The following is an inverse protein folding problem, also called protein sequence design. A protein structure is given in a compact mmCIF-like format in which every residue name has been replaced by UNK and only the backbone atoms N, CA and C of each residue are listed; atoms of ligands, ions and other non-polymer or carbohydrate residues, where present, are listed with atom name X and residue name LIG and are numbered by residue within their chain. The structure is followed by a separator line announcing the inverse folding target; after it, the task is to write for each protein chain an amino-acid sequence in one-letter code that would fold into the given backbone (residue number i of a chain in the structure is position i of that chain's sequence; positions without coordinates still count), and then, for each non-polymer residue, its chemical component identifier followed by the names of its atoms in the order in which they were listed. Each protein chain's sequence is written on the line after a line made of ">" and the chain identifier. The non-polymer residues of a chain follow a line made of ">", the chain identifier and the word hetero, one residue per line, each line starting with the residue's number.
data_IF_148293154699
#
_entry.id   IF_148293154699
#
_cell.length_a   1.000
_cell.length_b   1.000
_cell.length_c   1.000
_cell.angle_alpha   90.00
_cell.angle_beta   90.00
_cell.angle_gamma   90.00
#
_symmetry.space_group_name_H-M   'P 1'
#
loop_
_entity.id
_entity.type
_entity.pdbx_description
1 polymer ?
#
# COMPACT_ATOMS: atom_id res chain seq x y z
N UNK A 1 34.27 -14.13 17.08
CA UNK A 1 34.10 -14.70 15.71
C UNK A 1 34.50 -13.25 14.90
N UNK A 2 35.45 -13.85 14.65
CA UNK A 2 36.27 -13.05 14.02
C UNK A 2 36.26 -11.98 13.03
N UNK A 3 36.33 -10.74 12.82
CA UNK A 3 35.66 -9.43 11.49
C UNK A 3 36.37 -10.00 10.74
N UNK A 4 37.75 -10.40 10.59
CA UNK A 4 38.59 -10.51 9.33
C UNK A 4 38.23 -12.00 8.63
N UNK A 5 37.89 -13.03 9.45
CA UNK A 5 37.40 -13.93 8.93
C UNK A 5 36.06 -13.68 7.94
N UNK A 6 34.83 -12.85 8.19
CA UNK A 6 34.05 -12.22 7.71
C UNK A 6 34.28 -11.70 6.20
N UNK A 7 35.62 -10.72 6.23
CA UNK A 7 36.18 -10.05 5.10
C UNK A 7 36.40 -10.93 3.88
N UNK A 8 37.36 -12.06 4.20
CA UNK A 8 37.39 -12.53 3.36
C UNK A 8 36.86 -13.69 2.57
N UNK A 9 35.27 -13.72 3.31
CA UNK A 9 34.47 -14.49 3.00
C UNK A 9 33.59 -13.55 1.58
N UNK A 10 33.54 -12.32 1.79
CA UNK A 10 32.75 -11.45 1.15
C UNK A 10 33.40 -11.08 -0.47
N UNK A 11 33.66 -11.21 -1.54
CA UNK A 11 34.36 -10.64 -2.49
C UNK A 11 34.04 -8.84 -2.66
N UNK A 12 35.03 -7.58 -2.26
CA UNK A 12 34.90 -7.06 -2.01
C UNK A 12 34.28 -5.90 -3.05
N UNK A 13 34.17 -6.60 -4.48
CA UNK A 13 33.68 -6.56 -5.78
C UNK A 13 32.12 -6.32 -5.00
N UNK A 14 31.60 -7.24 -4.89
CA UNK A 14 29.73 -7.45 -4.53
C UNK A 14 29.88 -6.35 -3.59
N UNK A 15 30.36 -6.18 -2.48
CA UNK A 15 29.76 -5.27 -1.47
C UNK A 15 29.90 -3.99 -2.40
N UNK A 16 30.90 -3.52 -2.77
CA UNK A 16 30.91 -2.11 -3.40
C UNK A 16 29.36 -2.11 -5.06
N UNK A 17 29.38 -3.21 -5.45
CA UNK A 17 28.08 -3.21 -6.34
C UNK A 17 26.56 -2.91 -5.48
N UNK A 18 26.85 -3.57 -4.48
CA UNK A 18 25.46 -3.37 -3.43
C UNK A 18 25.27 -1.93 -2.38
N UNK A 19 26.80 -1.82 -2.37
CA UNK A 19 26.52 -0.14 -1.64
C UNK A 19 26.35 0.67 -2.58
N UNK A 20 26.88 0.33 -3.72
CA UNK A 20 26.62 1.48 -5.31
C UNK A 20 25.09 1.64 -5.29
N UNK A 21 24.64 0.53 -5.31
CA UNK A 21 22.59 0.38 -5.63
C UNK A 21 21.92 1.06 -4.26
N UNK A 22 22.55 1.13 -3.02
CA UNK A 22 22.08 1.50 -2.03
C UNK A 22 22.11 2.91 -2.10
N UNK A 23 23.16 3.41 -1.93
CA UNK A 23 23.59 4.65 -2.56
C UNK A 23 22.67 5.21 -3.83
N UNK A 24 22.31 4.79 -5.15
CA UNK A 24 21.68 5.04 -5.65
C UNK A 24 20.15 4.98 -5.99
N UNK A 25 19.50 4.07 -4.31
CA UNK A 25 18.59 4.06 -4.33
C UNK A 25 17.66 5.15 -3.27
N UNK A 26 18.93 5.28 -2.32
CA UNK A 26 18.53 6.30 -1.57
C UNK A 26 18.42 7.99 -1.74
N UNK A 27 19.42 8.01 -2.75
CA UNK A 27 19.81 9.44 -3.92
C UNK A 27 18.84 9.49 -4.66
N UNK A 28 17.73 8.35 -5.11
CA UNK A 28 16.51 8.68 -5.75
C UNK A 28 15.52 8.86 -4.96
N UNK A 29 14.96 8.25 -4.05
CA UNK A 29 14.19 8.39 -3.13
C UNK A 29 14.43 9.87 -2.88
N UNK A 30 15.28 10.08 -2.11
CA UNK A 30 15.64 11.97 -1.73
C UNK A 30 15.43 12.35 -3.02
N UNK A 31 15.66 12.98 -3.74
CA UNK A 31 15.77 13.50 -5.31
C UNK A 31 13.95 13.10 -5.26
N UNK A 32 12.87 12.24 -5.78
CA UNK A 32 11.50 11.78 -5.55
C UNK A 32 10.89 12.73 -4.73
N UNK A 33 11.89 12.44 -3.14
CA UNK A 33 10.87 13.13 -2.09
C UNK A 33 10.54 14.62 -2.14
N UNK A 34 12.16 15.63 -2.45
CA UNK A 34 12.20 16.47 -2.48
C UNK A 34 11.77 17.46 -3.86
N UNK A 35 11.33 16.92 -5.30
CA UNK A 35 10.68 17.37 -6.42
C UNK A 35 9.23 17.16 -6.38
N UNK A 36 8.93 15.91 -5.57
CA UNK A 36 7.20 15.63 -5.84
C UNK A 36 6.53 15.20 -4.58
N UNK A 37 7.08 15.09 -3.54
CA UNK A 37 6.36 14.65 -2.35
C UNK A 37 6.49 15.80 -1.61
N UNK A 38 7.36 16.83 -1.21
CA UNK A 38 7.69 17.56 -0.47
C UNK A 38 7.13 18.96 -0.57
N UNK A 39 6.16 19.78 -2.04
CA UNK A 39 5.88 20.32 -2.17
C UNK A 39 4.35 20.53 -1.33
N UNK A 40 4.02 20.08 -1.13
CA UNK A 40 2.34 19.89 -0.43
C UNK A 40 2.86 19.46 1.01
N UNK A 41 4.13 19.62 1.65
CA UNK A 41 4.29 18.66 3.04
C UNK A 41 4.15 20.14 4.42
N UNK A 42 4.18 20.86 4.60
CA UNK A 42 4.38 21.64 5.43
C UNK A 42 3.76 21.59 6.85
N UNK A 43 5.23 20.45 7.73
CA UNK A 43 5.53 19.96 8.98
C UNK A 43 6.71 20.68 9.56
N UNK A 44 6.46 21.91 9.82
CA UNK A 44 7.58 22.75 9.84
C UNK A 44 8.30 21.69 10.68
N UNK A 45 8.55 20.95 11.97
CA UNK A 45 9.35 20.62 13.23
C UNK A 45 9.57 18.94 12.97
N UNK A 46 8.96 17.99 12.04
CA UNK A 46 9.11 17.16 11.89
C UNK A 46 9.47 16.17 10.50
N UNK A 47 9.32 17.17 9.49
CA UNK A 47 9.79 17.12 7.92
C UNK A 47 10.53 16.50 7.47
N UNK A 48 11.84 16.30 8.67
CA UNK A 48 13.50 15.97 8.59
C UNK A 48 13.70 14.29 8.79
N UNK A 49 12.75 14.01 9.80
CA UNK A 49 12.79 12.42 10.63
C UNK A 49 11.82 12.04 9.13
N UNK A 50 10.91 12.36 9.02
CA UNK A 50 9.90 11.40 8.04
C UNK A 50 10.31 11.25 6.78
N UNK A 51 11.00 12.13 6.20
CA UNK A 51 12.05 12.26 4.72
C UNK A 51 12.94 11.23 4.82
N UNK A 52 14.04 11.23 5.85
CA UNK A 52 14.90 10.10 5.87
C UNK A 52 14.43 8.61 6.24
N UNK A 53 12.95 8.53 6.89
CA UNK A 53 12.61 7.27 7.14
C UNK A 53 11.97 6.58 5.63
N UNK A 54 11.19 7.76 4.98
CA UNK A 54 10.73 7.64 3.55
C UNK A 54 11.59 6.95 2.70
N UNK A 55 13.20 7.68 3.00
CA UNK A 55 14.50 6.89 2.06
C UNK A 55 15.03 5.64 2.42
N UNK A 56 14.58 5.29 3.51
CA UNK A 56 15.35 4.36 3.85
C UNK A 56 14.77 3.01 3.90
N UNK A 57 13.18 3.43 4.05
CA UNK A 57 11.78 2.49 3.54
C UNK A 57 12.12 2.00 1.64
N UNK A 58 12.44 3.16 1.00
CA UNK A 58 12.42 2.86 0.17
C UNK A 58 13.26 2.10 -0.57
N UNK A 59 14.92 2.76 -0.33
CA UNK A 59 16.08 1.60 -0.20
C UNK A 59 16.02 0.21 -0.11
N UNK A 60 15.60 0.17 1.43
CA UNK A 60 15.71 -1.42 2.02
C UNK A 60 14.65 -2.07 1.48
N UNK A 61 13.29 -1.58 0.65
CA UNK A 61 12.34 -1.91 -0.21
C UNK A 61 13.02 -2.14 -1.42
N UNK A 62 13.97 -1.47 -2.14
CA UNK A 62 14.26 -1.83 -3.84
C UNK A 62 15.27 -2.87 -3.68
N UNK A 63 16.15 -2.99 -2.54
CA UNK A 63 17.40 -3.60 -2.59
C UNK A 63 16.79 -5.26 -2.18
N UNK A 64 15.94 -5.16 -1.68
CA UNK A 64 14.96 -6.62 -1.47
C UNK A 64 14.66 -7.44 -2.77
N UNK A 65 14.33 -6.15 -3.32
CA UNK A 65 13.88 -6.26 -5.02
C UNK A 65 14.75 -6.48 -6.01
N UNK A 66 15.89 -6.26 -5.53
CA UNK A 66 17.28 -5.51 -6.38
C UNK A 66 17.55 -7.37 -6.09
N UNK A 67 17.94 -7.85 -4.65
CA UNK A 67 18.17 -9.15 -4.27
C UNK A 67 17.48 -10.55 -4.83
N UNK A 68 16.27 -10.59 -5.04
CA UNK A 68 15.26 -11.00 -5.62
C UNK A 68 15.53 -11.64 -6.88
N UNK A 69 15.75 -10.22 -7.83
CA UNK A 69 16.18 -10.27 -9.39
C UNK A 69 17.39 -10.92 -9.27
N UNK A 70 18.49 -10.52 -8.65
CA UNK A 70 19.70 -11.55 -8.67
C UNK A 70 19.90 -12.84 -8.27
N UNK A 71 19.19 -13.47 -7.06
CA UNK A 71 18.71 -14.59 -7.19
C UNK A 71 18.10 -15.67 -8.38
N UNK A 72 17.25 -14.76 -9.22
CA UNK A 72 16.17 -15.68 -9.99
C UNK A 72 17.13 -15.60 -11.60
N UNK A 73 18.47 -14.20 -11.54
CA UNK A 73 19.31 -14.57 -12.69
C UNK A 73 20.51 -15.03 -11.86
N UNK A 74 20.58 -16.41 -11.02
CA UNK A 74 21.82 -16.32 -10.49
C UNK A 74 23.10 -15.98 -10.79
N UNK A 75 23.62 -14.45 -10.94
CA UNK A 75 24.50 -13.54 -10.79
C UNK A 75 25.38 -13.86 -9.64
N UNK A 76 24.67 -13.64 -7.97
CA UNK A 76 25.18 -13.22 -7.61
C UNK A 76 25.50 -14.35 -5.94
N UNK A 77 26.68 -14.57 -5.33
CA UNK A 77 27.17 -15.61 -4.56
C UNK A 77 25.70 -15.73 -3.37
N UNK A 78 25.57 -16.85 -2.81
CA UNK A 78 24.46 -16.94 -1.70
C UNK A 78 24.95 -16.74 -0.81
N UNK A 79 25.89 -16.94 -0.20
CA UNK A 79 26.29 -16.43 0.83
C UNK A 79 26.42 -14.66 0.93
N UNK A 80 26.96 -14.09 0.15
CA UNK A 80 26.39 -12.79 0.28
C UNK A 80 24.90 -12.22 0.15
N UNK A 81 24.23 -12.77 -1.10
CA UNK A 81 22.95 -12.77 -0.96
C UNK A 81 21.95 -13.08 0.49
N UNK A 82 21.98 -14.01 0.84
CA UNK A 82 21.75 -14.54 2.14
C UNK A 82 21.96 -13.01 3.81
N UNK A 83 23.26 -12.71 2.99
CA UNK A 83 23.67 -11.86 4.29
C UNK A 83 22.93 -10.43 3.89
N UNK A 84 23.22 -10.30 2.83
CA UNK A 84 22.01 -8.88 2.60
C UNK A 84 20.49 -9.15 2.57
N UNK A 85 19.80 -9.72 2.14
CA UNK A 85 18.69 -10.11 2.38
C UNK A 85 18.17 -10.31 3.89
N UNK A 86 18.77 -11.17 4.63
CA UNK A 86 18.61 -10.75 6.44
C UNK A 86 18.88 -9.17 6.88
N UNK A 87 19.72 -8.47 6.28
CA UNK A 87 19.85 -7.04 7.02
C UNK A 87 18.91 -6.68 6.86
N UNK A 88 18.17 -6.20 5.09
CA UNK A 88 17.01 -5.60 4.61
C UNK A 88 15.72 -6.37 5.60
N UNK A 89 15.68 -7.36 5.70
CA UNK A 89 14.81 -8.02 6.49
C UNK A 89 14.48 -7.56 8.08
N UNK A 90 15.67 -7.05 8.46
CA UNK A 90 15.74 -6.92 9.94
C UNK A 90 15.40 -5.28 10.07
N UNK A 91 16.28 -4.66 9.17
CA UNK A 91 16.25 -3.77 8.43
C UNK A 91 14.45 -3.38 8.43
N UNK A 92 13.84 -3.74 7.58
CA UNK A 92 12.30 -3.32 7.32
C UNK A 92 11.59 -4.23 8.41
N UNK A 93 11.99 -4.76 9.23
CA UNK A 93 10.98 -5.29 10.35
C UNK A 93 11.10 -4.24 11.40
N UNK A 94 12.45 -3.78 11.97
CA UNK A 94 12.24 -2.78 12.56
C UNK A 94 11.65 -1.28 12.19
N UNK A 95 11.83 -1.28 10.88
CA UNK A 95 11.04 -0.47 10.41
C UNK A 95 9.31 0.28 10.60
N UNK A 96 9.12 -1.17 10.28
CA UNK A 96 7.13 -1.48 10.71
C UNK A 96 6.74 -1.54 11.45
N UNK A 97 7.74 -2.42 12.52
CA UNK A 97 7.52 -2.73 13.94
C UNK A 97 7.17 -1.38 15.14
N UNK A 98 8.61 -0.98 15.18
CA UNK A 98 9.13 -0.24 15.74
C UNK A 98 8.81 1.58 15.57
N UNK A 99 9.51 1.94 14.30
CA UNK A 99 9.86 3.42 13.45
C UNK A 99 9.42 3.57 13.05
N UNK A 100 7.73 3.45 12.37
CA UNK A 100 7.10 4.19 11.67
C UNK A 100 5.77 3.96 12.55
N UNK A 101 5.58 3.22 13.38
CA UNK A 101 4.15 3.41 14.67
C UNK A 101 4.83 4.60 15.44
N UNK A 102 5.99 4.33 16.16
CA UNK A 102 6.17 5.27 16.78
C UNK A 102 6.34 6.93 16.61
N UNK A 103 6.50 6.70 15.29
CA UNK A 103 6.41 8.19 14.59
C UNK A 103 4.69 8.71 13.79
N UNK A 104 3.94 7.82 13.86
CA UNK A 104 2.51 8.02 13.50
C UNK A 104 1.99 8.43 15.03
N UNK A 105 2.47 7.55 15.87
CA UNK A 105 1.46 8.49 17.10
C UNK A 105 2.30 9.43 17.73
N UNK A 106 4.04 10.06 17.65
CA UNK A 106 4.25 11.36 18.21
C UNK A 106 2.99 12.02 16.92
N UNK A 107 3.08 11.58 15.86
CA UNK A 107 2.99 13.36 14.92
C UNK A 107 1.00 13.53 15.06
N UNK A 108 0.39 12.48 15.84
CA UNK A 108 -1.05 12.06 16.20
C UNK A 108 -1.18 12.88 17.21
N UNK A 109 -0.10 12.55 18.36
CA UNK A 109 0.05 13.21 20.15
C UNK A 109 0.54 14.84 19.91
N UNK A 110 1.10 15.28 18.77
CA UNK A 110 1.54 16.63 18.21
C UNK A 110 0.21 17.31 18.14
N UNK A 111 -0.92 16.71 16.67
CA UNK A 111 -1.70 17.17 16.45
C UNK A 111 -2.62 17.81 17.34
N UNK A 112 -2.96 16.95 18.53
CA UNK A 112 -4.06 16.91 19.87
C UNK A 112 -2.97 18.06 20.77
N UNK A 113 -2.19 19.38 20.04
CA UNK A 113 -1.37 20.29 21.03
C UNK A 113 -0.99 20.08 22.29
N UNK A 114 -0.84 18.85 22.33
CA UNK A 114 0.15 18.36 23.63
C UNK A 114 1.48 18.58 23.53
N UNK A 115 1.99 19.30 25.43
CA UNK A 115 3.42 19.93 25.45
C UNK A 115 4.24 18.62 24.98
N UNK A 116 5.48 18.66 24.61
CA UNK A 116 6.87 18.18 23.92
C UNK A 116 6.79 16.97 25.05
N UNK A 117 6.92 16.83 26.30
CA UNK A 117 7.21 15.51 26.87
C UNK A 117 5.96 15.09 27.30
N UNK A 118 4.69 15.84 27.22
CA UNK A 118 3.84 14.62 27.34
C UNK A 118 3.38 14.03 25.99
N UNK A 119 3.33 14.67 25.04
CA UNK A 119 3.42 13.74 23.33
C UNK A 119 4.16 12.46 23.39
N UNK A 120 5.56 12.36 24.02
CA UNK A 120 6.63 11.59 23.92
C UNK A 120 5.88 10.10 25.21
N UNK A 121 5.11 10.41 26.44
CA UNK A 121 4.82 9.78 27.37
C UNK A 121 3.56 8.93 26.51
N UNK A 122 2.74 9.85 25.61
CA UNK A 122 1.81 9.43 25.44
C UNK A 122 2.08 8.13 23.72
N UNK A 123 3.39 8.67 23.52
CA UNK A 123 3.40 7.63 22.12
C UNK A 123 4.50 6.00 22.82
N UNK A 124 5.29 6.51 23.65
CA UNK A 124 5.86 5.36 24.32
C UNK A 124 4.71 4.43 24.70
N UNK A 125 3.41 4.87 25.63
CA UNK A 125 2.61 4.36 26.24
C UNK A 125 1.97 3.13 24.85
N UNK A 126 1.28 4.31 23.75
CA UNK A 126 0.61 3.92 22.89
C UNK A 126 1.49 2.95 22.21
N UNK A 127 3.12 3.21 21.99
CA UNK A 127 3.78 2.13 21.18
C UNK A 127 4.02 0.70 21.87
N UNK A 128 4.10 0.47 23.40
CA UNK A 128 3.95 -0.32 23.85
C UNK A 128 2.81 -1.28 24.37
N UNK A 129 1.72 -0.60 23.70
CA UNK A 129 0.26 -1.58 24.02
C UNK A 129 0.15 -1.49 22.75
N UNK A 130 1.05 -1.17 21.88
CA UNK A 130 0.75 -1.81 20.16
C UNK A 130 1.73 -2.59 20.05
N UNK A 131 3.20 -3.19 20.59
CA UNK A 131 4.00 -3.86 20.44
C UNK A 131 3.32 -4.65 21.11
N UNK A 132 2.71 -4.69 22.44
CA UNK A 132 1.85 -6.03 23.09
C UNK A 132 0.99 -6.58 22.10
N UNK A 133 0.71 -5.73 21.66
CA UNK A 133 -0.64 -6.48 20.44
C UNK A 133 -0.20 -7.10 19.21
N UNK A 134 0.59 -6.39 18.59
CA UNK A 134 1.22 -6.84 18.03
C UNK A 134 2.14 -8.54 18.17
N UNK A 135 2.24 -8.21 19.23
CA UNK A 135 3.05 -10.32 19.97
C UNK A 135 1.83 -10.92 20.27
N UNK A 136 1.23 -10.17 20.71
CA UNK A 136 -0.37 -11.03 21.14
C UNK A 136 -1.09 -11.95 19.90
N UNK A 137 -1.12 -10.66 18.63
CA UNK A 137 -1.88 -11.45 17.27
C UNK A 137 -0.96 -12.65 16.91
N UNK A 138 0.70 -12.35 16.72
CA UNK A 138 1.11 -13.78 16.54
C UNK A 138 0.63 -15.29 17.02
N UNK A 139 0.29 -15.49 18.27
CA UNK A 139 -0.29 -16.65 18.98
C UNK A 139 -1.52 -17.03 18.22
N UNK A 140 -2.19 -16.07 17.21
CA UNK A 140 -3.13 -16.90 16.43
C UNK A 140 -2.95 -17.15 14.99
N UNK A 141 -1.68 -17.22 14.91
CA UNK A 141 -1.12 -17.93 13.25
C UNK A 141 -0.98 -19.47 13.76
N UNK A 142 -1.69 -20.31 13.16
CA UNK A 142 -1.33 -21.43 13.22
C UNK A 142 0.12 -21.87 12.63
N UNK A 143 1.36 -22.72 14.12
CA UNK A 143 2.73 -22.21 13.61
C UNK A 143 2.93 -23.18 12.53
N UNK A 144 3.92 -22.91 11.58
CA UNK A 144 4.17 -24.02 10.72
C UNK A 144 4.72 -25.45 11.10
N UNK A 145 4.05 -25.93 10.81
CA UNK A 145 4.66 -27.40 11.05
C UNK A 145 6.08 -28.06 11.24
N UNK A 146 6.96 -27.38 12.51
CA UNK A 146 8.38 -27.48 12.61
C UNK A 146 8.04 -28.93 12.54
N UNK A 147 9.15 -29.80 12.12
CA UNK A 147 9.56 -31.14 13.26
C UNK A 147 9.61 -30.76 14.37
N UNK A 148 9.16 -32.13 14.88
CA UNK A 148 9.75 -31.94 16.65
C UNK A 148 11.01 -32.60 16.74
N UNK A 149 12.45 -31.69 16.65
CA UNK A 149 13.80 -32.19 16.73
C UNK A 149 13.33 -32.44 18.40
N UNK A 150 13.24 -33.70 18.76
CA UNK A 150 13.26 -34.69 20.08
C UNK A 150 14.52 -34.00 20.83
N UNK A 151 14.59 -33.65 22.03
CA UNK A 151 15.04 -34.27 23.39
C UNK A 151 15.06 -33.07 24.22
N UNK A 152 14.53 -33.81 25.64
CA UNK A 152 14.94 -33.76 27.01
C UNK A 152 14.38 -32.51 27.31
N UNK A 153 13.03 -32.30 28.06
CA UNK A 153 12.13 -32.28 29.48
C UNK A 153 13.29 -31.23 29.96
N UNK A 154 13.13 -29.96 30.45
CA UNK A 154 13.61 -28.94 31.38
C UNK A 154 14.24 -27.52 30.83
N UNK A 155 13.84 -27.38 29.37
CA UNK A 155 14.09 -26.01 28.57
C UNK A 155 13.38 -25.64 27.81
N UNK A 156 11.80 -25.23 28.11
CA UNK A 156 10.62 -25.29 27.39
C UNK A 156 10.73 -23.60 26.82
N UNK A 157 11.02 -23.17 28.26
CA UNK A 157 10.84 -21.67 28.80
C UNK A 157 11.80 -20.56 27.86
N UNK A 158 13.15 -20.69 27.86
CA UNK A 158 14.09 -20.39 27.17
C UNK A 158 14.35 -20.02 25.51
N UNK A 159 13.40 -21.68 24.96
CA UNK A 159 13.12 -21.67 23.31
C UNK A 159 12.29 -21.00 22.79
N UNK A 160 11.22 -21.00 23.80
CA UNK A 160 9.99 -20.08 23.26
C UNK A 160 10.35 -18.45 23.24
N UNK A 161 11.11 -17.80 24.23
CA UNK A 161 11.55 -16.75 24.43
C UNK A 161 12.37 -16.06 23.02
N UNK A 162 13.20 -17.18 22.41
CA UNK A 162 14.69 -17.18 21.84
C UNK A 162 13.77 -17.02 20.43
N UNK A 163 12.57 -18.23 19.96
CA UNK A 163 11.93 -18.52 18.60
C UNK A 163 10.62 -17.25 18.66
N UNK A 164 10.79 -16.45 19.72
CA UNK A 164 9.95 -15.51 19.37
C UNK A 164 10.14 -13.87 19.21
N UNK A 165 11.62 -14.06 19.49
CA UNK A 165 12.66 -12.69 18.97
C UNK A 165 13.60 -13.27 17.36
N UNK A 166 12.83 -13.99 16.90
CA UNK A 166 13.44 -15.04 15.83
C UNK A 166 13.31 -14.23 14.86
N UNK A 167 14.08 -13.95 13.62
CA UNK A 167 13.42 -13.39 12.07
C UNK A 167 12.29 -14.09 11.68
N UNK A 168 12.01 -15.16 11.97
CA UNK A 168 11.05 -15.80 11.20
C UNK A 168 9.63 -15.85 11.75
N UNK A 169 9.96 -16.03 12.93
CA UNK A 169 8.49 -15.48 14.30
C UNK A 169 8.31 -14.18 13.73
N UNK A 170 8.92 -13.14 13.14
CA UNK A 170 8.53 -12.04 13.44
C UNK A 170 7.86 -11.64 11.75
N UNK A 171 8.73 -12.78 10.69
CA UNK A 171 7.72 -12.57 9.66
C UNK A 171 6.49 -12.95 9.20
N UNK A 172 6.42 -14.41 9.61
CA UNK A 172 5.11 -14.88 9.94
C UNK A 172 4.02 -14.24 10.71
N UNK A 173 4.32 -13.42 11.65
CA UNK A 173 3.55 -12.17 12.69
C UNK A 173 3.11 -11.62 11.43
N UNK A 174 3.88 -10.38 10.92
CA UNK A 174 4.16 -9.27 9.79
C UNK A 174 3.04 -9.31 8.34
N UNK A 175 3.53 -11.42 7.62
CA UNK A 175 2.43 -11.98 6.94
C UNK A 175 1.13 -11.73 7.15
N UNK A 176 0.71 -12.42 8.71
CA UNK A 176 -0.28 -12.64 8.91
C UNK A 176 -0.60 -11.74 8.96
N UNK A 177 -1.17 -10.26 9.60
CA UNK A 177 -1.51 -8.74 9.44
C UNK A 177 -1.25 -8.21 8.03
N UNK A 178 -0.49 -8.33 7.86
CA UNK A 178 -0.88 -7.92 6.43
C UNK A 178 -1.18 -8.58 5.25
N UNK A 179 -1.98 -9.75 5.60
CA UNK A 179 -3.02 -10.41 4.57
C UNK A 179 -4.66 -10.02 5.25
N UNK A 180 -4.40 -9.82 6.51
CA UNK A 180 -5.79 -9.47 7.46
C UNK A 180 -6.16 -7.88 6.63
N UNK A 181 -5.18 -7.21 6.97
CA UNK A 181 -5.18 -5.67 6.20
C UNK A 181 -5.58 -5.70 4.78
N UNK A 182 -5.03 -6.41 4.15
CA UNK A 182 -5.07 -7.00 2.37
C UNK A 182 -6.68 -6.66 2.19
N UNK A 183 -7.19 -8.27 3.27
CA UNK A 183 -8.38 -8.87 3.12
C UNK A 183 -9.31 -7.87 3.11
N UNK A 184 -9.08 -7.15 4.35
CA UNK A 184 -10.31 -6.01 4.82
C UNK A 184 -10.03 -4.81 4.09
N UNK A 185 -9.13 -4.47 3.28
CA UNK A 185 -9.16 -3.32 2.28
C UNK A 185 -9.65 -3.89 1.15
N UNK A 186 -9.23 -4.99 0.80
CA UNK A 186 -9.60 -5.26 -0.20
C UNK A 186 -11.12 -5.79 -0.54
N UNK A 187 -11.74 -6.24 0.80
CA UNK A 187 -13.16 -6.30 0.52
C UNK A 187 -13.99 -4.95 0.77
N UNK A 188 -13.77 -4.33 1.48
CA UNK A 188 -14.52 -2.45 1.56
C UNK A 188 -14.03 -1.83 -0.31
N UNK A 189 -12.67 -2.22 -0.78
CA UNK A 189 -12.33 -1.61 -1.93
C UNK A 189 -14.12 -2.28 -2.91
N UNK A 190 -14.02 -3.33 -3.15
CA UNK A 190 -14.73 -4.80 -3.64
C UNK A 190 -16.88 -3.93 -3.57
N UNK A 191 -16.46 -3.59 -2.12
CA UNK A 191 -18.23 -2.67 -2.05
C UNK A 191 -18.24 -1.52 -2.03
N UNK A 192 -17.16 -0.60 -2.06
CA UNK A 192 -17.13 0.84 -2.29
C UNK A 192 -16.99 1.27 -3.46
N UNK A 193 -16.18 0.26 -4.86
CA UNK A 193 -16.28 0.38 -5.89
C UNK A 193 -17.27 0.53 -6.94
N UNK A 194 -18.36 -0.54 -6.73
CA UNK A 194 -19.65 -0.79 -6.90
C UNK A 194 -20.59 0.30 -6.64
N UNK A 195 -20.87 0.31 -5.35
CA UNK A 195 -20.96 1.32 -4.58
C UNK A 195 -20.89 3.31 -5.39
N UNK A 196 -19.94 3.22 -5.37
CA UNK A 196 -19.60 4.54 -6.31
C UNK A 196 -19.98 4.38 -7.63
N UNK A 197 -19.98 3.70 -8.29
CA UNK A 197 -19.84 3.10 -9.76
C UNK A 197 -21.40 2.63 -10.23
N UNK A 198 -22.33 2.28 -9.54
CA UNK A 198 -23.64 2.45 -9.99
C UNK A 198 -24.61 3.06 -9.73
N UNK A 199 -24.08 4.30 -9.60
CA UNK A 199 -24.89 5.40 -9.51
C UNK A 199 -24.52 6.07 -10.89
N UNK A 200 -23.56 5.76 -11.94
CA UNK A 200 -23.04 6.09 -13.24
C UNK A 200 -24.18 5.15 -13.68
N UNK A 201 -24.85 4.22 -13.57
CA UNK A 201 -25.98 3.37 -14.36
C UNK A 201 -27.39 3.34 -13.85
N UNK A 202 -27.65 3.75 -12.71
CA UNK A 202 -28.87 3.81 -11.96
C UNK A 202 -29.81 5.68 -12.35
N UNK A 203 -28.44 6.69 -13.06
CA UNK A 203 -29.14 7.89 -13.69
C UNK A 203 -29.60 7.47 -14.62
N UNK A 204 -31.23 7.55 -14.29
CA UNK A 204 -31.85 7.54 -15.68
C UNK A 204 -31.89 8.88 -16.28
N UNK A 205 -31.20 8.99 -17.32
CA UNK A 205 -30.99 9.75 -18.36
C UNK A 205 -32.34 10.31 -18.80
N UNK A 206 -32.85 11.71 -18.62
CA UNK A 206 -34.02 12.30 -19.00
C UNK A 206 -33.84 12.54 -20.90
N UNK A 207 -35.06 12.25 -21.44
CA UNK A 207 -34.67 12.48 -23.37
C UNK A 207 -34.60 14.04 -23.26
N UNK A 208 -34.56 15.15 -22.40
CA UNK A 208 -34.29 16.91 -22.43
C UNK A 208 -32.61 16.23 -22.34
N UNK A 209 -32.05 16.04 -21.50
CA UNK A 209 -30.59 15.85 -21.66
C UNK A 209 -29.97 15.44 -22.93
N UNK A 210 -30.54 13.84 -23.24
CA UNK A 210 -30.07 13.81 -24.46
C UNK A 210 -29.90 14.40 -25.46
N UNK A 211 -31.24 15.53 -25.76
CA UNK A 211 -31.24 15.85 -26.83
C UNK A 211 -30.50 17.40 -26.98
N UNK A 212 -29.94 17.96 -25.08
CA UNK A 212 -29.05 19.35 -25.14
C UNK A 212 -28.43 18.69 -25.18
N UNK A 213 -27.48 17.09 -24.87
CA UNK A 213 -26.05 16.79 -25.24
C UNK A 213 -25.94 16.65 -27.13
N UNK A 214 -26.97 16.16 -27.41
CA UNK A 214 -26.77 16.11 -29.11
C UNK A 214 -26.44 16.98 -29.80
N UNK A 215 -27.40 18.49 -29.32
CA UNK A 215 -27.55 19.86 -30.12
C UNK A 215 -25.92 20.25 -29.56
N UNK A 216 -25.28 19.89 -28.38
CA UNK A 216 -23.78 20.37 -28.10
C UNK A 216 -23.10 19.39 -28.82
N UNK A 217 -23.23 18.34 -28.94
CA UNK A 217 -22.41 17.58 -29.94
C UNK A 217 -21.69 17.98 -31.62
N UNK A 218 -23.29 18.45 -32.25
CA UNK A 218 -23.71 19.08 -33.26
C UNK A 218 -22.86 20.09 -33.50
N UNK A 219 -23.24 21.00 -32.95
CA UNK A 219 -22.28 21.87 -32.23
C UNK A 219 -21.09 22.49 -32.51
N UNK A 220 -20.36 21.17 -31.45
CA UNK A 220 -18.81 20.56 -31.49
C UNK A 220 -18.09 20.08 -32.59
N UNK A 221 -19.09 19.58 -33.03
CA UNK A 221 -18.66 19.20 -34.81
C UNK A 221 -18.78 19.74 -35.67
N UNK A 222 -19.67 21.05 -35.25
CA UNK A 222 -19.56 22.03 -37.12
C UNK A 222 -18.40 23.00 -36.34
N UNK A 223 -18.37 23.57 -35.42
CA UNK A 223 -16.80 24.15 -35.02
C UNK A 223 -15.62 23.08 -35.40
N UNK A 224 -15.80 22.34 -34.94
CA UNK A 224 -14.36 21.22 -35.40
C UNK A 224 -14.48 21.11 -37.01
N UNK A 225 -15.29 20.85 -37.99
CA UNK A 225 -14.83 20.95 -39.59
C UNK A 225 -14.69 22.39 -39.78
N UNK A 226 -15.15 23.62 -39.13
CA UNK A 226 -14.84 25.23 -39.28
C UNK A 226 -13.46 25.15 -38.88
N UNK A 227 -12.94 24.44 -37.80
CA UNK A 227 -11.21 24.74 -37.45
C UNK A 227 -10.68 23.69 -38.09
N UNK A 228 -11.22 22.46 -38.39
CA UNK A 228 -10.40 21.29 -39.90
C UNK A 228 -10.13 22.23 -41.10
N UNK A 229 -11.27 22.81 -40.88
CA UNK A 229 -11.28 23.85 -42.71
C UNK A 229 -10.10 24.99 -42.54
N UNK A 230 -9.97 25.47 -41.65
CA UNK A 230 -9.06 26.56 -41.41
C UNK A 230 -7.79 25.83 -41.63
N UNK A 231 -7.49 24.66 -40.67
CA UNK A 231 -6.28 24.53 -40.21
C UNK A 231 -5.96 23.51 -41.36
N UNK A 232 -7.12 22.93 -42.56
CA UNK A 232 -6.33 22.40 -43.69
C UNK A 232 -6.04 23.42 -44.68
N UNK A 233 -6.64 24.23 -44.65
CA UNK A 233 -6.27 25.82 -45.23
C UNK A 233 -4.75 26.52 -45.16
N UNK A 234 -4.51 26.21 -44.07
CA UNK A 234 -3.28 26.71 -43.30
C UNK A 234 -2.61 25.46 -43.88
N UNK A 235 -2.41 24.40 -43.46
CA UNK A 235 -1.64 23.27 -43.71
C UNK A 235 -1.48 22.83 -45.08
N UNK A 236 -2.25 22.87 -46.05
CA UNK A 236 -2.35 22.77 -47.66
C UNK A 236 -1.11 23.93 -47.88
N UNK A 237 -1.02 25.03 -47.16
CA UNK A 237 -0.12 25.88 -47.03
C UNK A 237 1.10 25.56 -46.95
N UNK A 238 1.30 24.79 -45.93
CA UNK A 238 2.27 24.30 -44.71
C UNK A 238 3.06 22.51 -44.79
N UNK A 239 3.15 21.82 -46.15
CA UNK A 239 3.65 20.42 -45.83
C UNK A 239 3.75 19.81 -47.36
N UNK A 240 4.95 20.00 -47.93
CA UNK A 240 5.63 18.58 -48.12
C UNK A 240 5.99 17.69 -47.13
N UNK A 241 6.08 16.42 -47.45
CA UNK A 241 6.84 15.35 -46.91
C UNK A 241 6.38 14.82 -45.76
N UNK A 242 5.18 13.61 -45.92
CA UNK A 242 5.90 12.23 -45.75
C UNK A 242 4.99 11.68 -44.54
N UNK A 243 4.86 10.59 -44.45
CA UNK A 243 4.00 9.33 -43.82
C UNK A 243 4.22 9.17 -42.39
N UNK A 244 3.01 8.19 -41.78
CA UNK A 244 3.38 7.26 -40.75
C UNK A 244 2.36 6.43 -40.02
N UNK A 245 1.75 5.91 -39.69
CA UNK A 245 0.19 5.26 -39.79
C UNK A 245 0.50 4.02 -38.23
N UNK A 246 -0.78 4.00 -37.13
CA UNK A 246 -0.51 3.42 -36.25
C UNK A 246 -1.82 3.73 -35.37
N UNK A 247 -2.73 2.52 -35.28
CA UNK A 247 -3.81 2.54 -34.81
C UNK A 247 -3.98 0.94 -33.78
N UNK A 248 -3.76 0.83 -32.63
CA UNK A 248 -4.40 -0.16 -31.68
C UNK A 248 -4.69 -1.77 -32.49
N UNK A 249 -4.59 -2.80 -31.34
CA UNK A 249 -5.15 -3.03 -30.12
C UNK A 249 -4.63 -3.78 -29.26
N UNK A 250 -4.74 -4.66 -28.13
CA UNK A 250 -4.33 -5.07 -26.88
C UNK A 250 -4.74 -6.97 -26.64
N UNK A 251 -4.45 -7.93 -26.89
CA UNK A 251 -5.17 -8.78 -25.75
C UNK A 251 -4.43 -10.17 -25.50
N UNK A 252 -4.28 -10.45 -24.14
CA UNK A 252 -4.08 -11.96 -23.65
C UNK A 252 -2.67 -12.71 -23.77
N UNK A 253 -2.33 -12.97 -22.97
CA UNK A 253 -2.28 -14.42 -22.02
C UNK A 253 -1.68 -14.45 -20.50
N UNK A 254 -2.57 -14.51 -19.48
CA UNK A 254 -1.60 -15.26 -17.90
C UNK A 254 -3.08 -16.41 -17.78
N UNK A 255 -2.28 -17.07 -17.50
CA UNK A 255 -2.90 -18.81 -16.86
C UNK A 255 -2.56 -19.17 -15.80
N UNK A 256 -3.08 -20.04 -15.00
CA UNK A 256 -4.08 -20.13 -13.95
C UNK A 256 -2.38 -20.33 -12.80
N UNK A 257 -2.19 -19.92 -12.26
CA UNK A 257 -1.88 -20.31 -10.96
C UNK A 257 -2.25 -20.28 -9.64
N UNK A 258 -2.58 -21.78 -8.72
CA UNK A 258 -3.29 -21.75 -7.73
C UNK A 258 -2.34 -21.70 -6.74
N UNK A 259 -3.01 -21.48 -5.78
CA UNK A 259 -2.54 -20.71 -4.23
C UNK A 259 -3.61 -20.81 -2.89
N UNK A 260 -3.85 -22.39 -2.99
CA UNK A 260 -4.82 -22.32 -1.94
C UNK A 260 -4.73 -22.51 -0.27
N UNK A 261 -3.57 -22.00 0.64
CA UNK A 261 -3.59 -22.32 1.47
C UNK A 261 -3.76 -20.40 2.46
N UNK A 262 -2.93 -20.02 1.55
CA UNK A 262 -3.42 -18.41 1.66
C UNK A 262 -5.08 -17.75 1.24
N UNK A 263 -5.02 -17.95 0.43
CA UNK A 263 -6.58 -17.47 -0.49
C UNK A 263 -7.68 -17.55 0.73
N UNK A 264 -7.98 -18.84 0.98
CA UNK A 264 -8.79 -19.35 1.97
C UNK A 264 -9.02 -18.03 3.43
N UNK A 265 -8.03 -18.23 3.92
CA UNK A 265 -8.24 -16.84 4.33
C UNK A 265 -8.42 -15.91 4.47
N UNK A 266 -7.23 -15.35 3.16
CA UNK A 266 -7.73 -14.03 2.53
C UNK A 266 -9.51 -14.06 2.08
N UNK A 267 -10.10 -14.63 1.79
CA UNK A 267 -11.16 -14.99 0.95
C UNK A 267 -12.59 -15.03 2.43
N UNK A 268 -12.22 -15.50 3.41
CA UNK A 268 -12.94 -15.42 4.56
C UNK A 268 -12.82 -14.34 4.91
N UNK A 269 -11.71 -13.68 4.89
CA UNK A 269 -11.81 -12.40 5.34
C UNK A 269 -12.29 -11.31 4.76
N UNK A 270 -11.85 -11.55 3.69
CA UNK A 270 -12.46 -10.60 2.81
C UNK A 270 -13.95 -10.74 2.06
N UNK A 271 -14.70 -11.89 2.48
CA UNK A 271 -16.03 -11.89 2.51
C UNK A 271 -16.86 -11.55 3.53
N UNK A 272 -16.21 -11.50 4.63
CA UNK A 272 -16.54 -10.70 6.44
C UNK A 272 -16.23 -9.34 6.42
N UNK A 273 -15.71 -8.76 5.85
CA UNK A 273 -14.99 -6.95 5.54
C UNK A 273 -16.22 -6.77 4.42
N UNK A 274 -16.73 -7.26 3.03
CA UNK A 274 -17.35 -7.13 2.09
C UNK A 274 -18.66 -6.71 2.75
N UNK A 275 -18.96 -7.96 3.90
CA UNK A 275 -20.36 -8.10 4.41
C UNK A 275 -20.66 -7.39 5.51
N UNK A 276 -19.91 -7.09 6.50
CA UNK A 276 -20.18 -6.15 7.12
C UNK A 276 -19.77 -4.48 6.63
N UNK A 277 -19.14 -4.02 5.62
CA UNK A 277 -18.95 -2.98 4.56
C UNK A 277 -21.07 -2.73 4.22
N UNK A 278 -21.48 -3.78 3.37
CA UNK A 278 -22.63 -3.53 2.73
C UNK A 278 -23.59 -3.08 4.25
N UNK A 279 -23.40 -3.95 4.94
CA UNK A 279 -24.45 -3.86 6.84
C UNK A 279 -24.56 -2.51 6.75
N UNK A 280 -23.36 -1.90 7.24
CA UNK A 280 -23.16 -0.71 7.75
C UNK A 280 -23.88 0.24 6.45
N UNK A 281 -23.46 0.30 4.92
CA UNK A 281 -23.94 0.97 4.04
C UNK A 281 -26.00 0.86 4.10
N UNK A 282 -25.81 -0.35 4.20
CA UNK A 282 -27.98 -0.71 4.80
C UNK A 282 -28.62 0.16 5.69
N UNK A 283 -27.37 -0.02 6.95
CA UNK A 283 -28.49 0.59 8.13
C UNK A 283 -28.22 2.61 7.98
N UNK A 284 -26.79 2.66 7.10
CA UNK A 284 -26.92 4.29 7.04
C UNK A 284 -27.94 4.76 5.95
N UNK A 285 -28.30 3.73 4.97
CA UNK A 285 -29.29 4.06 4.01
C UNK A 285 -30.91 3.81 4.78
N UNK A 286 -30.74 3.19 5.44
CA UNK A 286 -32.16 2.99 6.39
C UNK A 286 -32.43 4.26 7.54
N UNK A 287 -31.20 4.42 7.84
CA UNK A 287 -31.38 5.62 9.14
C UNK A 287 -31.27 7.10 8.05
N UNK A 288 -30.87 7.44 6.99
CA UNK A 288 -31.34 8.77 6.01
C UNK A 288 -32.98 8.15 5.55
N UNK A 289 -33.39 7.42 5.14
CA UNK A 289 -34.45 6.76 5.19
C UNK A 289 -35.35 7.67 6.10
N UNK A 290 -35.20 7.00 7.56
CA UNK A 290 -36.09 7.13 8.52
C UNK A 290 -35.97 8.54 9.33
N UNK A 291 -34.80 9.26 8.44
CA UNK A 291 -34.72 11.05 8.86
C UNK A 291 -35.78 11.29 7.60
N UNK A 292 -35.39 11.42 6.38
CA UNK A 292 -36.89 11.80 5.34
C UNK A 292 -38.18 11.47 5.53
N UNK A 293 -38.48 10.65 6.16
CA UNK A 293 -39.83 9.90 6.38
C UNK A 293 -40.10 10.75 7.53
N UNK A 294 -39.63 10.86 8.48
CA UNK A 294 -39.85 11.61 9.93
C UNK A 294 -40.01 13.25 9.08
N UNK A 295 -39.15 13.78 8.23
CA UNK A 295 -39.45 15.46 7.97
C UNK A 295 -40.76 15.36 7.09
N UNK A 296 -41.02 14.62 6.11
CA UNK A 296 -42.33 14.47 5.31
C UNK A 296 -43.34 14.40 6.35
N UNK A 297 -43.31 13.52 7.01
CA UNK A 297 -44.40 13.48 7.86
C UNK A 297 -45.26 15.06 8.85
N UNK A 298 -43.86 15.50 9.46
CA UNK A 298 -43.43 16.81 10.15
C UNK A 298 -44.26 17.61 9.01
N UNK A 299 -43.96 17.44 7.91
CA UNK A 299 -44.55 18.82 6.96
C UNK A 299 -45.97 18.54 6.32
N UNK A 300 -46.67 17.76 6.59
CA UNK A 300 -47.98 17.00 6.40
C UNK A 300 -49.06 17.39 7.69
N UNK A 301 -48.52 17.53 8.68
CA UNK A 301 -48.94 18.38 9.83
C UNK A 301 -48.83 19.67 9.83
N UNK A 302 -48.67 20.35 8.94
CA UNK A 302 -48.31 21.85 9.01
C UNK A 302 -49.48 22.53 7.98
N UNK A 303 -50.07 21.63 7.65
CA UNK A 303 -51.62 22.12 6.47
C UNK A 303 -52.96 21.74 7.47
N UNK A 304 -53.29 22.73 7.53
CA UNK A 304 -54.81 21.97 8.72
C UNK A 304 -55.84 21.98 7.44
#
# INVERSE_FOLDING_TARGET
>A
MDVAALADLVPADALVIVGISWLLFFLFAYAFFSMWLFQDYEVRDTGVFSRFLFCVTFMLSFSIFEVLIFELADILRPATRQLIWQIDLVGLAFLIAYMIPVMQFYTMAREQRLKRHQAIVVTIVLEVSFLYAFWKSGEYVPSLPLPPTSSTDAAEDTSYWVGLFSLEGFISRVGFLGVNFMAILSGFGAVNMPYESMTIFWRSVAEEDILGLERRVRQNLDMIVIKKKRIAYEVHAARRTDTGQRSRHIDAVLGPIDYYGFASWFDVLFVVSATVSIGLLGLLNYSKLSRTAQDSFSAFDKYP
#
